data_IF_017914825605
#
_entry.id   IF_017914825605
#
_cell.length_a   1.000
_cell.length_b   1.000
_cell.length_c   1.000
_cell.angle_alpha   90.00
_cell.angle_beta   90.00
_cell.angle_gamma   90.00
#
_symmetry.space_group_name_H-M   'P 1'
#
loop_
_entity.id
_entity.type
_entity.pdbx_description
1 polymer ?
#
# COMPACT_ATOMS: atom_id res chain seq x y z
N UNK A 1 -38.47 44.24 54.76
CA UNK A 1 -37.82 43.06 55.36
C UNK A 1 -38.45 41.55 54.81
N UNK A 2 -38.46 41.74 53.36
CA UNK A 2 -39.25 40.33 52.73
C UNK A 2 -38.27 39.84 51.52
N UNK A 3 -37.26 39.82 51.84
CA UNK A 3 -36.19 39.54 50.63
C UNK A 3 -35.48 38.36 51.05
N UNK A 4 -35.66 37.53 52.15
CA UNK A 4 -35.06 36.38 52.78
C UNK A 4 -34.99 34.79 52.46
N UNK A 5 -36.75 34.70 51.85
CA UNK A 5 -37.52 33.73 51.29
C UNK A 5 -37.50 32.61 50.20
N UNK A 6 -37.17 33.85 48.93
CA UNK A 6 -36.66 33.67 47.87
C UNK A 6 -35.97 32.67 47.09
N UNK A 7 -34.62 32.64 48.11
CA UNK A 7 -32.72 32.20 47.66
C UNK A 7 -32.86 30.87 47.88
N UNK A 8 -33.71 30.46 48.66
CA UNK A 8 -33.44 28.67 49.11
C UNK A 8 -34.11 27.51 48.60
N UNK A 9 -34.75 28.00 47.26
CA UNK A 9 -35.98 26.46 46.47
C UNK A 9 -35.23 26.60 45.00
N UNK A 10 -34.14 27.03 44.61
CA UNK A 10 -33.40 26.95 43.37
C UNK A 10 -32.09 26.40 43.22
N UNK A 11 -31.62 25.69 44.58
CA UNK A 11 -29.95 25.38 44.42
C UNK A 11 -29.73 24.18 45.29
N UNK A 12 -31.15 23.25 44.77
CA UNK A 12 -31.02 21.67 45.05
C UNK A 12 -31.91 20.71 44.02
N UNK A 13 -31.08 20.74 42.65
CA UNK A 13 -31.15 19.41 41.76
C UNK A 13 -29.84 19.86 40.66
N UNK A 14 -29.35 19.71 41.20
CA UNK A 14 -27.43 19.57 40.24
C UNK A 14 -27.13 18.22 41.11
N UNK A 15 -28.27 17.22 40.08
CA UNK A 15 -27.74 15.95 40.57
C UNK A 15 -27.19 15.40 39.39
N UNK A 16 -26.27 15.49 38.77
CA UNK A 16 -25.30 14.49 37.46
C UNK A 16 -25.55 13.67 38.33
N UNK A 17 -25.87 11.91 37.69
CA UNK A 17 -24.92 11.04 37.55
C UNK A 17 -25.55 10.02 36.63
N UNK A 18 -25.54 9.11 35.48
CA UNK A 18 -26.03 8.24 34.96
C UNK A 18 -26.05 8.28 33.31
N UNK A 19 -25.29 8.25 32.35
CA UNK A 19 -25.02 7.78 31.16
C UNK A 19 -25.76 6.23 31.44
N UNK A 20 -26.37 5.90 30.60
CA UNK A 20 -26.35 4.65 29.52
C UNK A 20 -27.19 4.81 28.46
N UNK A 21 -26.70 4.38 27.22
CA UNK A 21 -27.04 3.55 25.90
C UNK A 21 -28.42 3.82 25.41
N UNK A 22 -28.84 4.27 24.15
CA UNK A 22 -28.89 3.94 22.81
C UNK A 22 -29.44 4.57 21.93
N UNK A 23 -29.05 5.34 20.59
CA UNK A 23 -29.23 4.53 19.38
C UNK A 23 -30.18 4.16 19.12
N UNK A 24 -31.07 4.92 18.33
CA UNK A 24 -30.80 5.33 17.11
C UNK A 24 -31.72 5.00 16.28
N UNK A 25 -32.65 5.74 15.61
CA UNK A 25 -33.53 5.11 14.99
C UNK A 25 -34.03 6.38 13.87
N UNK A 26 -32.99 6.78 13.05
CA UNK A 26 -33.50 7.62 11.85
C UNK A 26 -33.57 6.98 10.18
N UNK A 27 -34.65 7.05 9.73
CA UNK A 27 -34.82 6.57 8.42
C UNK A 27 -33.92 7.28 7.42
N UNK A 28 -33.35 6.32 6.96
CA UNK A 28 -32.74 7.04 5.22
C UNK A 28 -31.62 6.06 5.05
N UNK A 29 -31.82 5.47 3.42
CA UNK A 29 -31.24 4.83 2.88
C UNK A 29 -29.35 5.07 2.69
N UNK A 30 -28.97 3.53 3.36
CA UNK A 30 -27.14 2.83 2.90
C UNK A 30 -27.43 1.97 2.38
N UNK A 31 -27.23 1.90 1.19
CA UNK A 31 -26.87 -0.14 0.47
C UNK A 31 -25.62 -0.18 1.66
N UNK A 32 -25.80 -1.62 1.67
CA UNK A 32 -25.16 -2.32 2.77
C UNK A 32 -23.78 -2.47 2.50
N UNK A 33 -22.63 -1.88 1.96
CA UNK A 33 -21.64 -2.35 1.29
C UNK A 33 -20.59 -2.08 3.12
N UNK A 34 -20.90 -3.63 3.56
CA UNK A 34 -19.44 -4.00 4.55
C UNK A 34 -18.19 -4.03 4.20
N UNK A 35 -17.63 -2.63 5.27
CA UNK A 35 -15.96 -2.64 4.83
C UNK A 35 -15.36 -4.10 5.88
N UNK A 36 -15.12 -5.10 4.69
CA UNK A 36 -14.31 -6.33 5.05
C UNK A 36 -13.42 -6.01 6.01
N UNK A 37 -13.05 -5.85 6.94
CA UNK A 37 -11.70 -5.56 7.62
C UNK A 37 -10.82 -6.86 7.14
N UNK A 38 -9.57 -6.20 6.85
CA UNK A 38 -9.10 -6.89 5.91
C UNK A 38 -7.47 -7.90 6.52
N UNK A 39 -7.58 -7.59 8.25
CA UNK A 39 -6.64 -7.93 8.80
C UNK A 39 -7.02 -9.98 9.40
N UNK A 40 -8.01 -10.19 8.43
CA UNK A 40 -8.37 -12.09 8.46
C UNK A 40 -8.58 -12.45 6.84
N UNK A 41 -7.96 -12.27 6.08
CA UNK A 41 -8.01 -12.74 4.93
C UNK A 41 -7.16 -13.95 4.80
N UNK A 42 -7.81 -14.79 5.06
CA UNK A 42 -7.25 -16.46 4.92
C UNK A 42 -7.08 -17.00 3.18
N UNK A 43 -6.12 -17.06 3.05
CA UNK A 43 -5.77 -16.65 1.37
C UNK A 43 -6.41 -18.25 1.36
N UNK A 44 -7.80 -18.05 0.60
CA UNK A 44 -8.81 -19.93 0.51
C UNK A 44 -7.95 -19.92 -0.94
N UNK A 45 -8.00 -18.68 -1.79
CA UNK A 45 -7.65 -18.77 -3.12
C UNK A 45 -5.55 -18.82 -3.68
N UNK A 46 -5.61 -19.93 -4.15
CA UNK A 46 -3.89 -20.39 -5.03
C UNK A 46 -3.96 -19.85 -5.90
N UNK A 47 -4.02 -18.55 -6.04
CA UNK A 47 -3.74 -17.73 -7.07
C UNK A 47 -3.10 -15.92 -6.57
N UNK A 48 -2.59 -15.77 -6.59
CA UNK A 48 -1.89 -14.37 -6.09
C UNK A 48 -3.04 -13.19 -6.96
N UNK A 49 -3.41 -12.28 -6.00
CA UNK A 49 -4.22 -10.93 -6.24
C UNK A 49 -4.02 -10.30 -6.83
N UNK A 50 -4.50 -9.17 -7.60
CA UNK A 50 -3.67 -7.51 -8.14
C UNK A 50 -3.34 -6.96 -6.28
N UNK A 51 -4.34 -7.51 -5.21
CA UNK A 51 -4.31 -6.71 -3.92
C UNK A 51 -2.54 -7.41 -3.64
N UNK A 52 -2.50 -8.33 -3.23
CA UNK A 52 -1.08 -8.80 -2.73
C UNK A 52 0.33 -8.25 -3.88
N UNK A 53 0.31 -8.28 -5.34
CA UNK A 53 1.19 -7.34 -6.07
C UNK A 53 1.19 -5.71 -5.78
N UNK A 54 0.08 -5.07 -5.40
CA UNK A 54 0.34 -3.84 -4.59
C UNK A 54 0.96 -3.76 -3.66
N UNK A 55 0.43 -4.95 -2.29
CA UNK A 55 0.96 -4.81 -1.17
C UNK A 55 2.91 -4.95 -1.51
N UNK A 56 2.95 -6.19 -2.17
CA UNK A 56 4.79 -6.16 -2.83
C UNK A 56 5.28 -4.91 -3.27
N UNK A 57 4.43 -3.85 -3.67
CA UNK A 57 5.02 -2.90 -4.40
C UNK A 57 5.64 -2.02 -3.47
N UNK A 58 4.73 -2.19 -2.46
CA UNK A 58 4.32 -1.41 -1.28
C UNK A 58 5.77 -1.19 -0.59
N UNK A 59 6.10 -2.58 -0.16
CA UNK A 59 7.26 -3.17 0.77
C UNK A 59 8.57 -2.91 0.11
N UNK A 60 8.78 -2.97 -1.23
CA UNK A 60 9.43 -2.64 -2.13
C UNK A 60 9.89 -1.00 -2.09
N UNK A 61 9.06 -0.06 -2.19
CA UNK A 61 9.17 1.22 -2.40
C UNK A 61 9.91 1.72 -1.19
N UNK A 62 8.75 1.36 0.38
CA UNK A 62 9.15 1.19 1.29
C UNK A 62 10.35 1.26 1.83
N UNK A 63 11.67 0.01 1.58
CA UNK A 63 12.57 -0.12 1.41
C UNK A 63 13.57 0.83 0.67
N UNK A 64 12.94 1.54 -0.44
CA UNK A 64 14.21 2.25 -1.06
C UNK A 64 13.49 3.66 -0.36
N UNK A 65 12.69 4.00 -0.08
CA UNK A 65 12.71 5.73 0.59
C UNK A 65 13.56 5.68 2.05
N UNK A 66 13.05 3.97 2.95
CA UNK A 66 14.41 4.34 4.09
C UNK A 66 15.88 3.91 3.82
N UNK A 67 16.47 4.10 2.40
CA UNK A 67 17.74 3.58 1.57
C UNK A 67 18.49 4.95 2.49
N UNK A 68 19.47 4.93 2.43
CA UNK A 68 20.30 6.30 2.48
C UNK A 68 20.92 7.24 1.66
N UNK A 69 20.45 6.75 0.22
CA UNK A 69 20.42 7.64 -0.92
C UNK A 69 19.30 8.65 -0.69
N UNK A 70 18.28 7.50 -0.80
CA UNK A 70 16.87 8.45 -0.45
C UNK A 70 16.86 9.34 0.56
N UNK A 71 17.20 9.01 1.97
CA UNK A 71 17.37 9.70 3.24
C UNK A 71 18.21 10.87 3.18
N UNK A 72 19.52 10.94 1.90
CA UNK A 72 20.05 12.28 1.77
C UNK A 72 19.45 13.33 1.06
N UNK A 73 18.12 12.88 0.53
CA UNK A 73 17.51 14.20 -0.78
C UNK A 73 16.73 14.94 0.08
N UNK A 74 16.92 14.82 1.59
CA UNK A 74 16.36 15.59 2.67
C UNK A 74 16.69 17.37 2.20
N UNK A 75 15.22 18.06 1.94
CA UNK A 75 15.66 19.26 1.50
C UNK A 75 15.78 19.52 -0.21
N UNK A 76 16.01 18.49 -0.70
CA UNK A 76 16.72 18.85 -2.23
C UNK A 76 15.56 18.60 -2.91
N UNK A 77 14.70 17.56 -2.54
CA UNK A 77 13.36 17.23 -3.59
C UNK A 77 13.97 16.84 -4.68
N UNK A 78 14.80 16.28 -5.15
CA UNK A 78 15.55 15.90 -7.02
C UNK A 78 14.56 15.72 -7.61
N UNK A 79 14.54 15.51 -9.40
CA UNK A 79 13.54 15.73 -10.27
C UNK A 79 13.86 14.13 -10.34
N UNK A 80 12.37 12.81 -10.43
CA UNK A 80 12.95 11.74 -10.76
C UNK A 80 11.67 11.38 -11.84
N UNK A 81 12.51 10.84 -12.86
CA UNK A 81 11.23 10.31 -13.88
C UNK A 81 10.79 8.90 -13.29
N UNK A 82 9.72 8.79 -13.28
CA UNK A 82 9.57 6.97 -13.40
C UNK A 82 9.29 6.62 -13.96
N UNK A 83 10.22 5.25 -14.45
CA UNK A 83 9.42 4.47 -15.84
C UNK A 83 8.34 4.05 -15.40
N UNK A 84 7.73 3.05 -16.64
CA UNK A 84 6.60 2.21 -16.56
C UNK A 84 7.38 1.37 -16.40
N UNK A 85 6.32 0.23 -15.59
CA UNK A 85 6.79 -0.90 -14.82
C UNK A 85 6.56 -2.04 -15.96
N UNK A 86 8.24 -2.41 -16.61
CA UNK A 86 8.26 -3.64 -17.46
C UNK A 86 7.97 -4.87 -16.39
N UNK A 87 6.85 -5.66 -17.86
CA UNK A 87 6.36 -6.71 -17.20
C UNK A 87 7.15 -7.73 -17.81
N UNK A 88 7.82 -8.60 -17.37
CA UNK A 88 9.04 -9.75 -17.62
C UNK A 88 8.34 -10.51 -17.00
N UNK A 89 7.28 -11.37 -16.41
CA UNK A 89 6.59 -12.21 -16.29
C UNK A 89 6.67 -13.30 -17.11
N UNK A 90 5.92 -14.39 -16.54
CA UNK A 90 5.06 -15.41 -17.62
C UNK A 90 3.49 -15.17 -17.74
N UNK A 91 3.04 -13.92 -16.87
CA UNK A 91 1.29 -13.92 -17.00
C UNK A 91 1.52 -12.24 -17.66
N UNK A 92 0.67 -12.31 -18.85
CA UNK A 92 0.51 -11.09 -19.90
C UNK A 92 -0.37 -10.14 -18.43
N UNK A 93 -1.27 -11.28 -18.35
CA UNK A 93 -2.77 -10.68 -17.60
C UNK A 93 -2.56 -9.84 -16.40
N UNK A 94 -0.92 -10.19 -15.77
CA UNK A 94 -0.93 -8.90 -14.34
C UNK A 94 -0.68 -7.43 -15.18
N UNK A 95 -1.82 -7.27 -14.06
CA UNK A 95 -2.09 -5.41 -13.68
C UNK A 95 -0.82 -4.55 -13.59
N UNK A 96 -0.40 -4.74 -14.47
CA UNK A 96 1.06 -4.10 -13.94
C UNK A 96 0.62 -2.26 -13.95
N UNK A 97 -0.67 -2.10 -14.47
CA UNK A 97 -1.03 -0.48 -14.12
C UNK A 97 -0.78 0.02 -13.00
N UNK A 98 -1.80 -0.71 -12.27
CA UNK A 98 -2.29 -0.60 -9.90
C UNK A 98 -0.54 -0.93 -9.58
N UNK A 99 -0.14 -1.80 -9.99
CA UNK A 99 1.66 -1.92 -9.56
C UNK A 99 2.00 -0.80 -9.75
N UNK A 100 2.34 -0.23 -10.73
CA UNK A 100 2.87 1.15 -10.70
C UNK A 100 2.25 2.49 -10.48
N UNK A 101 0.89 2.43 -10.91
CA UNK A 101 0.31 3.86 -10.18
C UNK A 101 0.30 3.33 -8.30
N UNK A 102 0.08 2.35 -7.63
CA UNK A 102 1.01 2.36 -6.34
C UNK A 102 2.28 2.96 -5.76
N UNK A 103 3.65 2.54 -6.79
CA UNK A 103 4.70 3.07 -6.83
C UNK A 103 4.95 4.10 -6.41
N UNK A 104 4.25 4.95 -7.71
CA UNK A 104 3.75 7.06 -8.29
C UNK A 104 3.23 7.11 -7.27
N UNK A 105 2.57 6.81 -6.28
CA UNK A 105 1.62 7.18 -5.24
C UNK A 105 2.57 7.71 -3.91
N UNK A 106 2.83 6.68 -3.71
CA UNK A 106 4.05 6.61 -2.22
C UNK A 106 4.99 7.50 -2.53
N UNK A 107 5.61 7.40 -4.14
CA UNK A 107 6.79 8.61 -4.30
C UNK A 107 6.23 9.59 -4.07
N UNK A 108 5.34 10.25 -4.91
CA UNK A 108 4.77 11.03 -5.09
C UNK A 108 4.13 11.99 -3.19
N UNK A 109 3.72 11.06 -2.74
CA UNK A 109 3.25 10.82 -0.90
C UNK A 109 4.00 11.24 0.01
N UNK A 110 5.57 10.97 -0.72
CA UNK A 110 6.91 10.54 0.69
C UNK A 110 7.38 11.65 0.80
N UNK A 111 7.14 12.94 -0.75
CA UNK A 111 7.60 14.53 -0.43
C UNK A 111 9.11 14.71 -0.59
N UNK A 112 9.88 13.46 -0.63
CA UNK A 112 11.38 13.74 -0.76
C UNK A 112 12.17 13.52 -2.15
N UNK A 113 11.25 13.46 -3.05
CA UNK A 113 11.20 14.11 -4.83
C UNK A 113 10.10 14.34 -5.13
N UNK A 114 10.32 14.64 -6.49
CA UNK A 114 9.44 15.25 -7.58
C UNK A 114 9.37 14.34 -8.40
N UNK A 115 8.03 13.69 -8.43
CA UNK A 115 7.88 12.60 -9.97
C UNK A 115 7.62 13.69 -11.00
N UNK A 116 8.70 12.86 -11.89
CA UNK A 116 8.28 13.62 -13.48
C UNK A 116 7.61 12.34 -14.45
N UNK A 117 7.14 12.85 -15.46
CA UNK A 117 6.39 11.78 -16.70
C UNK A 117 8.32 11.71 -17.32
N UNK A 118 7.84 10.71 -18.19
CA UNK A 118 8.73 10.21 -18.79
C UNK A 118 9.00 11.65 -20.14
N UNK A 119 8.03 11.96 -20.50
CA UNK A 119 8.12 13.80 -21.60
C UNK A 119 8.89 14.48 -20.86
N UNK A 120 9.30 14.87 -19.85
CA UNK A 120 9.96 15.79 -18.89
C UNK A 120 11.50 15.74 -19.56
N UNK A 121 12.10 16.56 -20.01
CA UNK A 121 13.73 17.63 -20.24
C UNK A 121 13.99 17.79 -19.22
N UNK A 122 13.46 18.35 -18.22
CA UNK A 122 14.68 17.88 -17.16
C UNK A 122 13.89 17.51 -15.41
N UNK A 123 15.43 16.31 -15.60
CA UNK A 123 15.45 15.47 -14.09
C UNK A 123 16.68 15.29 -13.85
N UNK A 124 17.24 14.52 -12.72
CA UNK A 124 18.23 14.62 -11.62
C UNK A 124 18.60 13.10 -12.17
N UNK A 125 17.03 12.16 -11.93
CA UNK A 125 17.43 10.79 -12.02
C UNK A 125 16.64 9.68 -12.89
N UNK A 126 17.01 8.48 -13.26
CA UNK A 126 15.41 7.74 -13.94
C UNK A 126 15.42 6.63 -13.13
N UNK A 127 14.43 6.32 -12.46
CA UNK A 127 14.05 5.21 -11.70
C UNK A 127 13.53 4.17 -13.40
N UNK A 128 13.84 2.92 -13.11
CA UNK A 128 13.23 1.93 -14.28
C UNK A 128 13.07 0.76 -13.12
N UNK A 129 11.61 0.13 -13.67
CA UNK A 129 10.68 -1.01 -12.68
C UNK A 129 10.75 -1.79 -13.21
N UNK A 130 10.95 -3.15 -12.78
CA UNK A 130 10.54 -4.49 -13.48
C UNK A 130 10.13 -5.23 -12.45
N UNK A 131 9.57 -6.31 -13.24
CA UNK A 131 8.93 -7.48 -12.48
C UNK A 131 9.02 -8.21 -13.23
N UNK A 132 9.50 -9.62 -12.63
CA UNK A 132 9.95 -10.65 -13.00
C UNK A 132 9.77 -12.16 -12.23
N UNK A 133 9.03 -13.10 -12.91
CA UNK A 133 8.47 -14.01 -12.37
C UNK A 133 9.35 -15.51 -13.07
N UNK A 134 9.33 -16.69 -12.03
CA UNK A 134 9.73 -18.16 -12.20
C UNK A 134 9.17 -18.88 -11.52
N UNK A 135 8.80 -19.58 -12.61
CA UNK A 135 7.88 -20.96 -12.18
C UNK A 135 8.89 -22.15 -11.65
N UNK A 136 8.65 -23.02 -11.16
CA UNK A 136 9.13 -24.41 -11.02
C UNK A 136 8.01 -25.13 -10.14
N UNK A 137 7.90 -26.02 -11.16
CA UNK A 137 7.17 -26.96 -11.23
C UNK A 137 7.95 -28.79 -10.91
N UNK A 138 7.46 -29.45 -9.30
CA UNK A 138 7.89 -30.62 -9.07
C UNK A 138 7.11 -31.69 -10.03
N UNK A 139 7.21 -31.90 -10.73
CA UNK A 139 6.42 -33.18 -11.78
C UNK A 139 6.18 -34.02 -10.89
N UNK A 140 6.86 -34.61 -10.15
CA UNK A 140 6.72 -35.68 -9.16
C UNK A 140 5.63 -35.55 -7.69
N UNK A 141 5.55 -34.38 -7.44
CA UNK A 141 4.58 -33.80 -6.27
C UNK A 141 3.61 -33.56 -6.87
N UNK A 142 3.26 -33.14 -7.66
CA UNK A 142 2.62 -31.90 -8.42
C UNK A 142 2.84 -30.07 -7.61
N UNK A 143 3.49 -30.50 -6.87
CA UNK A 143 3.83 -28.86 -6.37
C UNK A 143 4.21 -28.03 -7.52
N UNK A 144 3.50 -26.78 -7.11
CA UNK A 144 4.14 -25.39 -8.68
C UNK A 144 5.06 -24.78 -7.33
N UNK A 145 5.70 -24.00 -7.49
CA UNK A 145 6.16 -22.58 -6.96
C UNK A 145 6.08 -21.47 -8.05
N UNK A 146 5.52 -20.74 -7.58
CA UNK A 146 5.81 -19.14 -8.70
C UNK A 146 6.69 -18.24 -7.50
N UNK A 147 7.44 -17.90 -8.24
CA UNK A 147 8.11 -16.76 -7.69
C UNK A 147 8.02 -15.41 -8.55
N UNK A 148 8.39 -14.27 -7.73
CA UNK A 148 8.08 -12.99 -8.45
C UNK A 148 8.90 -12.44 -7.91
N UNK A 149 9.96 -11.68 -8.60
CA UNK A 149 10.51 -10.34 -8.04
C UNK A 149 10.59 -8.93 -8.47
N UNK A 150 10.13 -8.12 -7.68
CA UNK A 150 9.84 -6.80 -7.84
C UNK A 150 10.97 -6.00 -7.67
N UNK A 151 11.48 -5.06 -8.75
CA UNK A 151 12.84 -4.38 -9.07
C UNK A 151 12.85 -2.69 -9.44
N UNK A 152 13.21 -2.31 -8.39
CA UNK A 152 13.53 -0.31 -8.46
C UNK A 152 14.66 0.04 -8.38
N UNK A 153 15.90 0.16 -9.65
CA UNK A 153 16.55 0.89 -9.90
C UNK A 153 16.96 2.26 -10.04
N UNK A 154 17.67 2.80 -9.90
CA UNK A 154 18.17 4.60 -9.78
C UNK A 154 19.32 4.91 -10.61
N UNK A 155 18.92 5.63 -11.65
CA UNK A 155 20.06 5.84 -12.56
C UNK A 155 20.11 7.91 -12.26
N UNK A 156 21.44 8.10 -12.63
CA UNK A 156 21.84 9.20 -12.90
C UNK A 156 21.47 9.58 -14.74
N UNK A 157 21.57 10.56 -14.98
CA UNK A 157 21.19 11.07 -16.28
C UNK A 157 22.60 10.49 -17.04
N UNK A 158 23.86 10.48 -16.48
CA UNK A 158 24.90 9.70 -17.52
C UNK A 158 24.81 7.85 -17.31
N UNK A 159 23.55 7.56 -16.40
CA UNK A 159 23.24 6.15 -16.77
C UNK A 159 24.34 5.39 -15.63
N UNK A 160 24.71 6.33 -14.68
CA UNK A 160 25.00 5.53 -13.11
C UNK A 160 24.22 5.16 -12.66
N UNK A 161 24.48 3.61 -12.23
CA UNK A 161 23.66 2.88 -11.68
C UNK A 161 23.87 3.36 -9.48
N UNK A 162 23.20 4.34 -8.84
CA UNK A 162 23.46 4.63 -7.76
C UNK A 162 22.43 3.74 -6.69
N UNK A 163 21.24 3.29 -6.93
CA UNK A 163 20.84 2.74 -6.04
C UNK A 163 19.73 1.34 -6.69
N UNK A 164 19.48 0.00 -5.98
CA UNK A 164 18.44 -1.10 -6.05
C UNK A 164 18.05 -1.49 -5.07
N UNK A 165 16.37 -1.50 -5.54
CA UNK A 165 16.03 -1.95 -4.32
C UNK A 165 14.89 -3.49 -5.27
N UNK A 166 14.63 -4.31 -4.22
CA UNK A 166 14.09 -5.48 -4.65
C UNK A 166 13.46 -6.60 -3.41
N UNK A 167 12.27 -7.38 -3.79
CA UNK A 167 12.07 -7.64 -2.94
C UNK A 167 11.39 -9.25 -3.44
N UNK A 168 11.41 -10.41 -3.13
CA UNK A 168 10.80 -11.74 -3.73
C UNK A 168 9.46 -11.74 -2.71
N UNK A 169 8.09 -12.26 -4.34
CA UNK A 169 6.91 -12.59 -3.80
C UNK A 169 6.68 -14.26 -3.89
N UNK A 170 6.67 -14.99 -2.83
CA UNK A 170 6.31 -16.69 -3.29
C UNK A 170 5.14 -17.01 -3.39
N UNK A 171 4.92 -17.62 -4.06
CA UNK A 171 3.75 -18.48 -4.01
C UNK A 171 3.98 -20.21 -4.07
N UNK A 172 3.61 -20.50 -2.94
CA UNK A 172 3.31 -22.20 -2.62
C UNK A 172 2.05 -22.68 -3.25
N UNK A 173 2.06 -23.73 -3.70
CA UNK A 173 0.63 -24.31 -4.19
C UNK A 173 0.87 -25.52 -3.49
N UNK A 174 0.79 -26.25 -2.62
CA UNK A 174 0.59 -27.41 -1.70
C UNK A 174 -0.32 -28.17 -2.75
N UNK A 175 0.05 -29.56 -2.40
CA UNK A 175 -0.94 -30.63 -2.76
C UNK A 175 -2.22 -30.35 -2.16
N UNK A 176 -3.30 -30.20 -3.07
CA UNK A 176 -4.85 -30.43 -2.00
C UNK A 176 -4.96 -31.57 -1.54
N UNK A 177 -5.50 -31.92 -0.52
CA UNK A 177 -5.83 -33.19 0.60
C UNK A 177 -7.06 -33.16 0.32
N UNK A 178 -7.32 -34.65 -0.87
CA UNK A 178 -8.36 -34.73 -0.94
C UNK A 178 -8.93 -35.62 0.07
N UNK A 179 -9.23 -35.33 1.45
CA UNK A 179 -9.76 -36.63 2.37
C UNK A 179 -10.57 -36.08 3.28
#
# INVERSE_FOLDING_TARGET
MQYFRLILLCAALIALAGCTSSLGNSFGGQGNVGIVDSSERTHHDTKLTGTDFVQFAEKVTDKMLRSPLISSWEGKRPKVVVGHLLNNTMDENLRIADIHDRIQEMLMASGVMRVMDASSTSFDYVMKNTITSTEQGNSSTGEKLANYTLMLKMYTIEGELVGQWSDDLVLAKGKRSVF
#
